data_IF_496184601301
#
_entry.id   IF_496184601301
#
_cell.length_a   1.000
_cell.length_b   1.000
_cell.length_c   1.000
_cell.angle_alpha   90.00
_cell.angle_beta   90.00
_cell.angle_gamma   90.00
#
_symmetry.space_group_name_H-M   'P 1'
#
loop_
_entity.id
_entity.type
_entity.pdbx_description
1 polymer ?
#
# COMPACT_ATOMS: atom_id res chain seq x y z
N UNK A 1 -8.79 -0.13 -21.05
CA UNK A 1 -9.29 -1.03 -19.78
C UNK A 1 -8.10 -0.42 -18.56
N UNK A 2 -8.79 0.25 -17.91
CA UNK A 2 -7.76 0.80 -16.35
C UNK A 2 -7.62 -0.65 -16.12
N UNK A 3 -6.09 -1.13 -15.89
CA UNK A 3 -5.62 -2.21 -15.45
C UNK A 3 -5.77 -2.62 -13.80
N UNK A 4 -7.24 -3.69 -13.73
CA UNK A 4 -8.07 -3.70 -12.11
C UNK A 4 -6.26 -5.00 -11.54
N UNK A 5 -5.10 -4.20 -11.08
CA UNK A 5 -4.11 -4.59 -10.20
C UNK A 5 -2.87 -3.44 -9.85
N UNK A 6 -3.12 -2.50 -11.20
CA UNK A 6 -2.24 -1.13 -10.68
C UNK A 6 -1.87 -0.81 -9.09
N UNK A 7 -3.53 -0.65 -8.31
CA UNK A 7 -3.27 0.16 -7.16
C UNK A 7 -2.61 -1.00 -6.10
N UNK A 8 -2.91 -2.60 -6.50
CA UNK A 8 -2.64 -3.67 -5.35
C UNK A 8 -1.02 -3.70 -5.50
N UNK A 9 -0.72 -3.53 -6.84
CA UNK A 9 0.82 -3.08 -6.97
C UNK A 9 1.39 -2.57 -6.54
N UNK A 10 1.28 -1.12 -6.37
CA UNK A 10 1.52 0.03 -5.47
C UNK A 10 1.53 0.05 -4.61
N UNK A 11 0.19 -0.38 -3.85
CA UNK A 11 0.23 -0.60 -2.38
C UNK A 11 1.47 -1.63 -1.93
N UNK A 12 1.99 -2.67 -2.99
CA UNK A 12 3.03 -3.35 -2.01
C UNK A 12 4.44 -2.77 -2.52
N UNK A 13 4.54 -2.02 -3.28
CA UNK A 13 5.47 -0.98 -4.13
C UNK A 13 6.21 0.14 -2.48
N UNK A 14 4.81 0.23 -2.11
CA UNK A 14 4.60 1.52 -0.81
C UNK A 14 5.54 0.55 0.23
N UNK A 15 4.84 -0.64 0.58
CA UNK A 15 5.08 -1.26 1.68
C UNK A 15 6.58 -1.79 1.56
N UNK A 16 7.15 -2.25 0.43
CA UNK A 16 8.33 -2.61 0.15
C UNK A 16 8.98 -1.19 0.68
N UNK A 17 9.33 0.36 -0.23
CA UNK A 17 10.00 1.43 0.21
C UNK A 17 9.57 2.09 1.79
N UNK A 18 8.47 1.71 2.32
CA UNK A 18 8.84 2.36 3.76
C UNK A 18 8.85 1.83 4.54
N UNK A 19 8.74 0.04 4.65
CA UNK A 19 8.72 -1.14 5.85
C UNK A 19 9.42 -1.93 5.21
N UNK A 20 9.83 -1.85 4.03
CA UNK A 20 10.92 -2.94 3.52
C UNK A 20 10.49 -4.51 3.12
N UNK A 21 11.06 -5.01 2.07
CA UNK A 21 11.06 -6.13 1.75
C UNK A 21 10.29 -7.24 2.12
N UNK A 22 10.60 -7.81 3.58
CA UNK A 22 10.06 -8.47 4.56
C UNK A 22 8.46 -8.49 4.61
N UNK A 23 8.01 -6.73 4.99
CA UNK A 23 6.63 -6.70 5.22
C UNK A 23 6.09 -6.47 3.61
N UNK A 24 6.43 -6.43 2.55
CA UNK A 24 5.72 -6.19 1.51
C UNK A 24 5.58 -7.55 0.82
N UNK A 25 6.31 -8.14 1.17
CA UNK A 25 5.90 -10.15 1.00
C UNK A 25 5.01 -10.74 1.87
N UNK A 26 4.73 -10.32 3.08
CA UNK A 26 4.25 -10.99 4.08
C UNK A 26 2.59 -10.47 3.40
N UNK A 27 2.19 -9.12 2.79
CA UNK A 27 1.54 -8.17 2.66
C UNK A 27 0.85 -8.96 1.28
N UNK A 28 1.66 -9.14 0.36
CA UNK A 28 1.64 -9.26 -1.03
C UNK A 28 0.27 -10.27 -1.48
N UNK A 29 0.16 -11.54 -1.06
CA UNK A 29 -0.49 -12.40 -0.99
C UNK A 29 -2.25 -11.72 -0.28
N UNK A 30 -2.00 -11.71 0.61
CA UNK A 30 -3.48 -10.30 1.44
C UNK A 30 -3.76 -9.87 0.06
N UNK A 31 -3.06 -8.55 -0.07
CA UNK A 31 -3.81 -7.18 -0.99
C UNK A 31 -3.81 -8.04 -2.76
N UNK A 32 -3.09 -9.44 -2.73
CA UNK A 32 -3.78 -9.75 -4.29
C UNK A 32 -5.20 -10.13 -4.16
N UNK A 33 -5.83 -10.87 -3.39
CA UNK A 33 -6.99 -11.04 -2.99
C UNK A 33 -8.09 -10.46 -2.49
N UNK A 34 -7.89 -8.96 -2.04
CA UNK A 34 -8.60 -8.08 -1.69
C UNK A 34 -9.38 -7.43 -2.71
N UNK A 35 -10.34 -6.52 -2.23
CA UNK A 35 -10.65 -5.46 -3.26
C UNK A 35 -9.76 -4.15 -2.83
N UNK A 36 -9.75 -3.36 -4.12
CA UNK A 36 -8.67 -1.68 -4.31
C UNK A 36 -8.79 -1.29 -2.71
N UNK A 37 -10.55 -1.26 -2.26
CA UNK A 37 -10.82 -0.19 -1.39
C UNK A 37 -10.06 -0.92 -0.24
N UNK A 38 -10.28 -1.89 0.70
CA UNK A 38 -9.89 -3.01 1.70
C UNK A 38 -8.26 -2.49 1.57
N UNK A 39 -7.64 -2.35 0.21
CA UNK A 39 -6.30 -2.55 0.50
C UNK A 39 -5.97 -0.98 0.64
N UNK A 40 -6.07 0.16 -0.07
CA UNK A 40 -6.19 0.87 0.43
C UNK A 40 -6.60 1.48 1.80
N UNK A 41 -7.52 1.12 2.36
CA UNK A 41 -7.87 1.55 3.85
C UNK A 41 -6.56 0.68 5.24
N UNK A 42 -6.63 -0.81 4.10
CA UNK A 42 -5.07 -1.00 5.17
C UNK A 42 -3.96 -0.53 4.77
N UNK A 43 -3.12 -0.32 3.50
CA UNK A 43 -2.31 0.53 3.69
C UNK A 43 -1.99 2.12 4.13
N UNK A 44 -3.31 2.71 4.33
CA UNK A 44 -3.29 4.03 5.17
C UNK A 44 -2.88 3.74 6.40
N UNK A 45 -3.79 2.96 7.36
CA UNK A 45 -4.04 2.25 8.30
C UNK A 45 -2.36 2.18 9.26
N UNK A 46 -2.04 0.70 7.90
CA UNK A 46 -0.54 0.16 8.26
C UNK A 46 0.51 1.49 8.40
N UNK A 47 0.68 2.60 7.26
CA UNK A 47 1.55 3.59 7.08
C UNK A 47 1.56 4.24 8.30
N UNK A 48 -0.08 4.50 8.58
CA UNK A 48 -0.09 6.00 9.56
C UNK A 48 0.62 4.93 10.63
N UNK A 49 0.28 3.96 11.58
CA UNK A 49 0.78 3.29 12.74
C UNK A 49 2.76 3.12 12.65
N UNK A 50 3.07 2.86 11.23
CA UNK A 50 4.53 2.66 11.23
C UNK A 50 5.33 3.62 10.81
N UNK A 51 4.70 4.94 10.18
CA UNK A 51 5.36 6.10 9.53
C UNK A 51 4.55 7.21 10.05
N UNK A 52 3.58 7.31 10.57
CA UNK A 52 2.86 8.49 11.10
C UNK A 52 1.64 9.09 9.88
N UNK A 53 1.12 9.87 10.08
CA UNK A 53 -0.50 10.56 9.32
C UNK A 53 0.43 10.96 7.94
N UNK A 54 1.74 11.91 8.66
CA UNK A 54 1.85 13.27 7.32
C UNK A 54 2.65 12.70 6.15
N UNK A 55 3.61 11.45 7.06
CA UNK A 55 4.60 10.96 6.13
C UNK A 55 3.79 9.88 5.30
N UNK A 56 2.72 8.68 6.10
CA UNK A 56 1.70 8.14 5.31
C UNK A 56 1.18 8.58 4.17
N UNK A 57 0.39 10.19 4.32
CA UNK A 57 -0.22 11.25 3.37
C UNK A 57 0.70 11.43 2.21
N UNK A 58 2.01 11.62 2.41
CA UNK A 58 3.14 12.28 1.40
C UNK A 58 3.43 11.06 0.25
N UNK A 59 3.32 10.03 1.21
CA UNK A 59 3.73 8.18 -0.01
C UNK A 59 2.49 8.47 -0.69
N UNK A 60 0.93 8.57 -0.17
CA UNK A 60 -0.66 8.00 -1.30
C UNK A 60 0.22 9.34 -2.31
N UNK A 61 0.30 10.55 -2.20
CA UNK A 61 0.41 11.53 -2.78
C UNK A 61 1.55 10.99 -3.72
N UNK A 62 3.02 10.76 -3.52
CA UNK A 62 4.27 10.38 -4.54
C UNK A 62 3.60 8.86 -5.35
N UNK A 63 2.74 8.37 -5.34
CA UNK A 63 2.42 6.93 -5.88
C UNK A 63 0.67 7.42 -6.28
N UNK A 64 -0.03 8.32 -6.60
CA UNK A 64 -0.70 8.89 -7.30
C UNK A 64 -2.69 7.85 -6.47
N UNK A 65 -2.37 7.66 -5.07
CA UNK A 65 -3.47 7.11 -4.32
C UNK A 65 -4.03 8.36 -3.87
#
# INVERSE_FOLDING_TARGET
MVDKGEIKKMAIQILHDYLGVTTSKLYKNFYMNQTEEMVLISLKELLTEYIGESQARDAFIRYGL
#
